data_IF_937955892276
#
_entry.id   IF_937955892276
#
_cell.length_a   1.000
_cell.length_b   1.000
_cell.length_c   1.000
_cell.angle_alpha   90.00
_cell.angle_beta   90.00
_cell.angle_gamma   90.00
#
_symmetry.space_group_name_H-M   'P 1'
#
loop_
_entity.id
_entity.type
_entity.pdbx_description
1 polymer ?
#
# COMPACT_ATOMS: atom_id res chain seq x y z
N UNK A 1 -4.45 -13.08 6.72
CA UNK A 1 -4.42 -14.00 7.68
C UNK A 1 -2.76 -13.41 7.91
N UNK A 2 -2.54 -12.28 8.92
CA UNK A 2 -1.20 -11.01 9.18
C UNK A 2 -0.51 -12.07 9.21
N UNK A 3 -0.07 -13.29 10.15
CA UNK A 3 0.56 -14.48 10.31
C UNK A 3 1.60 -14.93 9.04
N UNK A 4 0.46 -15.10 8.10
CA UNK A 4 1.34 -15.38 6.85
C UNK A 4 1.60 -14.78 6.05
N UNK A 5 1.10 -13.77 6.18
CA UNK A 5 1.56 -12.17 5.25
C UNK A 5 2.79 -12.23 5.76
N UNK A 6 3.00 -12.07 6.99
CA UNK A 6 4.48 -11.71 7.84
C UNK A 6 5.66 -12.58 7.60
N UNK A 7 4.99 -14.02 7.51
CA UNK A 7 5.99 -15.23 6.86
C UNK A 7 6.91 -14.42 5.31
N UNK A 8 5.53 -14.42 4.71
CA UNK A 8 6.12 -14.16 3.50
C UNK A 8 7.57 -13.03 3.34
N UNK A 9 6.76 -12.03 3.75
CA UNK A 9 7.68 -11.26 3.78
C UNK A 9 9.14 -11.37 4.42
N UNK A 10 8.90 -12.16 5.56
CA UNK A 10 10.54 -12.80 6.41
C UNK A 10 10.86 -13.56 4.74
N UNK A 11 10.41 -14.00 3.94
CA UNK A 11 10.84 -15.19 3.21
C UNK A 11 11.52 -13.91 2.09
N UNK A 12 10.77 -13.13 1.60
CA UNK A 12 10.91 -12.44 0.39
C UNK A 12 12.41 -11.66 0.55
N UNK A 13 12.42 -11.81 2.24
CA UNK A 13 14.29 -10.98 2.93
C UNK A 13 13.67 -9.10 3.14
N UNK A 14 12.13 -8.92 3.45
CA UNK A 14 11.57 -7.74 4.12
C UNK A 14 11.67 -7.48 5.43
N UNK A 15 12.84 -7.73 5.91
CA UNK A 15 13.29 -8.15 7.55
C UNK A 15 12.24 -7.30 8.61
N UNK A 16 11.66 -7.66 9.85
CA UNK A 16 11.63 -6.00 10.46
C UNK A 16 12.47 -5.39 11.39
N UNK A 17 12.66 -4.52 11.21
CA UNK A 17 13.82 -3.37 12.00
C UNK A 17 12.98 -2.73 12.31
N UNK A 18 12.85 -2.81 14.12
CA UNK A 18 11.85 -2.01 15.10
C UNK A 18 10.64 -2.55 14.54
N UNK A 19 9.96 -1.37 14.49
CA UNK A 19 8.17 -1.11 14.05
C UNK A 19 8.39 -1.34 12.95
N UNK A 20 9.08 -1.64 11.11
CA UNK A 20 9.11 -1.21 10.41
C UNK A 20 10.27 -2.66 9.84
N UNK A 21 9.52 -2.67 8.39
CA UNK A 21 9.74 -3.39 7.53
C UNK A 21 10.63 -3.35 6.53
N UNK A 22 11.63 -3.38 6.10
CA UNK A 22 13.28 -3.11 5.55
C UNK A 22 13.31 -3.92 4.24
N UNK A 23 13.63 -3.45 3.44
CA UNK A 23 14.61 -4.12 1.89
C UNK A 23 15.80 -4.77 2.51
N UNK A 24 16.45 -4.89 1.36
CA UNK A 24 17.75 -5.65 1.57
C UNK A 24 19.05 -4.59 1.60
N UNK A 25 18.52 -3.32 0.81
CA UNK A 25 19.10 -2.11 1.13
C UNK A 25 18.75 -1.14 2.60
N UNK A 26 18.11 -2.15 3.46
CA UNK A 26 17.69 -1.25 4.79
C UNK A 26 16.86 -0.08 4.54
N UNK A 27 16.52 0.31 3.38
CA UNK A 27 15.21 0.94 3.59
C UNK A 27 13.59 0.67 3.56
N UNK A 28 12.79 1.53 4.63
CA UNK A 28 11.12 1.38 4.90
C UNK A 28 11.00 0.90 3.61
N UNK A 29 10.05 -0.28 3.87
CA UNK A 29 9.03 -0.62 2.88
C UNK A 29 7.84 0.23 3.34
N UNK A 30 7.72 1.24 2.25
CA UNK A 30 6.71 2.13 2.01
C UNK A 30 6.12 2.04 0.53
N UNK A 31 4.90 2.12 0.35
CA UNK A 31 4.02 1.68 -1.07
C UNK A 31 2.86 3.15 -1.00
N UNK A 32 2.23 3.42 -2.13
CA UNK A 32 1.91 4.13 -2.30
C UNK A 32 0.54 3.87 -3.01
N UNK A 33 -0.35 3.75 -2.74
CA UNK A 33 -2.15 3.34 -3.33
C UNK A 33 -2.84 4.61 -3.94
N UNK A 34 -2.82 4.99 -5.27
CA UNK A 34 -3.62 5.24 -5.70
C UNK A 34 -5.27 5.21 -5.44
N UNK A 35 -6.06 6.39 -5.41
CA UNK A 35 -7.28 6.30 -5.10
C UNK A 35 -7.95 7.53 -5.70
N UNK A 36 -9.24 7.08 -5.94
CA UNK A 36 -10.39 8.62 -6.84
C UNK A 36 -10.53 9.26 -5.45
N UNK A 37 -10.40 10.93 -5.66
CA UNK A 37 -10.91 11.54 -4.56
C UNK A 37 -12.55 11.38 -4.33
N UNK A 38 -13.26 11.14 -5.16
CA UNK A 38 -14.96 11.30 -5.04
C UNK A 38 -15.32 10.26 -4.13
N UNK A 39 -14.41 9.30 -4.66
CA UNK A 39 -15.07 7.79 -4.14
C UNK A 39 -14.92 7.63 -2.77
N UNK A 40 -16.12 7.38 -1.98
CA UNK A 40 -16.06 7.04 -0.42
C UNK A 40 -15.60 5.58 0.13
N UNK A 41 -15.73 4.99 -0.78
CA UNK A 41 -15.20 3.52 -0.50
C UNK A 41 -13.51 3.21 -0.29
N UNK A 42 -13.38 3.79 -1.78
CA UNK A 42 -11.73 4.33 -2.12
C UNK A 42 -10.59 4.37 -0.43
N UNK A 43 -11.46 5.90 0.08
CA UNK A 43 -11.19 6.52 1.30
C UNK A 43 -11.11 5.64 2.32
N UNK A 44 -12.52 4.53 2.47
CA UNK A 44 -12.63 3.62 3.89
C UNK A 44 -11.89 2.69 3.66
N UNK A 45 -11.54 1.93 3.09
CA UNK A 45 -11.03 0.80 2.18
C UNK A 45 -9.41 1.42 2.40
N UNK A 46 -8.78 2.52 1.97
CA UNK A 46 -7.65 2.72 1.92
C UNK A 46 -7.14 2.87 3.50
N UNK A 47 -8.08 3.58 4.58
CA UNK A 47 -7.75 3.52 5.70
C UNK A 47 -7.47 2.34 6.83
N UNK A 48 -8.49 1.40 6.30
CA UNK A 48 -7.80 0.26 6.78
C UNK A 48 -6.71 -0.43 6.09
N UNK A 49 -6.73 -0.81 4.91
CA UNK A 49 -5.30 -1.16 4.42
C UNK A 49 -3.86 -0.79 5.31
N UNK A 50 -4.10 0.80 5.53
CA UNK A 50 -3.28 1.46 6.02
C UNK A 50 -2.63 1.03 7.11
N UNK A 51 -3.80 0.66 8.09
CA UNK A 51 -3.93 0.43 9.38
C UNK A 51 -3.13 -0.76 9.57
N UNK A 52 -3.82 -2.33 8.95
CA UNK A 52 -3.26 -3.62 8.96
C UNK A 52 -1.89 -3.59 8.11
N UNK A 53 -1.81 -3.03 7.24
CA UNK A 53 -0.41 -3.18 6.65
C UNK A 53 0.75 -2.15 7.84
N UNK A 54 0.22 -1.74 8.23
CA UNK A 54 0.75 -0.63 9.36
C UNK A 54 1.33 -1.56 10.62
N UNK A 55 0.76 -2.29 10.86
CA UNK A 55 0.55 -4.10 11.93
C UNK A 55 1.89 -4.52 11.41
N UNK A 56 2.15 -4.80 10.48
CA UNK A 56 3.03 -5.89 9.73
C UNK A 56 4.58 -4.84 9.43
N UNK A 57 4.63 -3.43 10.04
CA UNK A 57 5.84 -2.54 9.72
C UNK A 57 5.56 -2.57 8.28
N UNK A 58 4.82 -1.91 7.49
CA UNK A 58 5.02 -1.81 6.03
C UNK A 58 4.11 -0.29 6.43
N UNK A 59 4.79 0.88 5.51
CA UNK A 59 4.13 2.19 5.50
C UNK A 59 3.36 2.41 4.28
N UNK A 60 1.98 2.82 4.77
CA UNK A 60 1.39 3.20 3.15
C UNK A 60 0.90 4.25 2.97
N UNK A 61 0.79 5.12 2.19
CA UNK A 61 0.40 6.61 1.49
C UNK A 61 -0.60 6.30 0.73
N UNK A 62 -1.99 6.57 0.93
CA UNK A 62 -3.07 6.81 0.57
C UNK A 62 -3.10 8.32 -0.20
N UNK A 63 -3.07 8.14 -1.67
CA UNK A 63 -2.90 9.20 -2.65
C UNK A 63 -4.20 9.48 -3.36
N UNK A 64 -5.23 10.25 -2.57
CA UNK A 64 -6.21 10.43 -3.47
C UNK A 64 -6.36 11.78 -4.15
N UNK A 65 -6.82 11.72 -5.49
CA UNK A 65 -6.41 12.47 -6.51
C UNK A 65 -7.95 12.82 -7.26
N UNK A 66 -8.50 14.14 -7.59
CA UNK A 66 -9.32 13.88 -8.41
C UNK A 66 -9.57 13.56 -9.64
N UNK A 67 -8.17 13.48 -10.62
CA UNK A 67 -7.90 12.88 -11.78
C UNK A 67 -6.92 12.06 -11.49
N UNK A 68 -7.02 10.86 -11.48
CA UNK A 68 -6.29 9.56 -11.54
C UNK A 68 -5.25 9.17 -12.86
N UNK A 69 -5.97 9.82 -13.85
CA UNK A 69 -5.42 9.07 -15.26
C UNK A 69 -4.01 9.20 -15.00
N UNK A 70 -3.85 10.94 -15.41
CA UNK A 70 -2.35 11.14 -15.28
C UNK A 70 -1.12 10.41 -14.75
N UNK A 71 -1.36 10.22 -13.15
CA UNK A 71 -0.25 9.25 -12.42
C UNK A 71 -0.58 7.44 -13.14
N UNK A 72 -1.29 7.32 -12.77
CA UNK A 72 -1.74 6.05 -14.02
C UNK A 72 -0.84 5.42 -14.98
N UNK A 73 -1.44 6.15 -16.38
CA UNK A 73 -0.62 5.83 -17.37
C UNK A 73 0.36 6.08 -17.19
N UNK A 74 1.34 7.27 -16.48
CA UNK A 74 3.10 7.36 -16.15
C UNK A 74 3.36 6.34 -15.20
N UNK A 75 2.63 5.92 -14.89
CA UNK A 75 3.39 4.17 -13.51
C UNK A 75 3.75 4.50 -12.75
N UNK A 76 3.03 5.97 -11.78
CA UNK A 76 3.42 6.76 -10.95
C UNK A 76 3.11 6.45 -9.30
N UNK A 77 2.71 5.09 -9.22
CA UNK A 77 2.13 4.98 -8.06
C UNK A 77 2.60 3.55 -7.60
N UNK A 78 2.10 2.61 -6.58
CA UNK A 78 2.51 1.44 -6.35
C UNK A 78 1.77 -0.08 -6.20
N UNK A 79 0.19 0.71 -6.09
CA UNK A 79 -1.21 -0.01 -6.24
C UNK A 79 -2.26 1.40 -6.52
N UNK A 80 -3.11 0.31 -7.16
CA UNK A 80 -4.22 1.65 -7.29
C UNK A 80 -5.29 0.55 -6.84
N UNK A 81 -6.95 1.65 -6.62
CA UNK A 81 -7.95 1.18 -6.72
C UNK A 81 -8.19 1.14 -7.77
N UNK A 82 -9.08 -0.27 -8.31
CA UNK A 82 -9.13 -0.33 -10.25
C UNK A 82 -10.52 -1.18 -9.71
N UNK A 83 -11.66 -0.95 -10.58
CA UNK A 83 -12.78 -1.91 -11.00
C UNK A 83 -13.24 -1.84 -12.22
N UNK A 84 -13.75 -2.65 -12.71
CA UNK A 84 -14.45 -2.35 -13.90
C UNK A 84 -16.20 -2.61 -13.92
N UNK A 85 -16.97 -1.65 -13.73
CA UNK A 85 -18.16 -1.72 -13.70
C UNK A 85 -18.47 -2.79 -14.65
N UNK A 86 -19.15 -3.77 -14.65
CA UNK A 86 -20.09 -5.13 -15.11
C UNK A 86 -21.71 -4.36 -15.47
#
# INVERSE_FOLDING_TARGET
DPAKAAKLLDQAGYKLKGDQRVGKDGKPLDLRILCHATDPNDKAIGKYLKEWWGKLGIGLKVDCLDDVSVPWYAGEYDLAFDGWSV
#
